data_IF_259771706163
#
_entry.id   IF_259771706163
#
_cell.length_a   1.000
_cell.length_b   1.000
_cell.length_c   1.000
_cell.angle_alpha   90.00
_cell.angle_beta   90.00
_cell.angle_gamma   90.00
#
_symmetry.space_group_name_H-M   'P 1'
#
loop_
_entity.id
_entity.type
_entity.pdbx_description
1 polymer ?
#
# COMPACT_ATOMS: atom_id res chain seq x y z
N UNK A 1 -12.20 3.72 -31.73
CA UNK A 1 -11.02 3.73 -30.52
C UNK A 1 -11.76 3.24 -28.86
N UNK A 2 -11.47 2.01 -28.97
CA UNK A 2 -11.95 1.00 -27.62
C UNK A 2 -11.61 0.81 -27.16
N UNK A 3 -9.80 1.70 -26.51
CA UNK A 3 -8.29 1.20 -25.81
C UNK A 3 -9.37 1.13 -24.38
N UNK A 4 -9.17 -0.35 -23.63
CA UNK A 4 -9.89 -0.38 -22.16
C UNK A 4 -8.40 0.79 -21.33
N UNK A 5 -8.99 1.65 -20.91
CA UNK A 5 -7.76 3.17 -20.33
C UNK A 5 -7.76 2.40 -18.71
N UNK A 6 -7.13 1.36 -18.57
CA UNK A 6 -6.85 0.90 -17.28
C UNK A 6 -6.11 1.75 -16.04
N UNK A 7 -5.92 1.87 -14.90
CA UNK A 7 -5.72 2.35 -14.01
C UNK A 7 -5.37 4.38 -14.22
N UNK A 8 -6.71 4.95 -14.64
CA UNK A 8 -6.59 5.92 -14.86
C UNK A 8 -5.89 6.93 -13.83
N UNK A 9 -5.75 8.48 -13.55
CA UNK A 9 -5.13 8.95 -12.76
C UNK A 9 -5.61 9.49 -11.71
N UNK A 10 -7.16 9.29 -11.79
CA UNK A 10 -8.22 9.60 -10.64
C UNK A 10 -8.27 8.50 -9.88
N UNK A 11 -8.39 7.33 -10.54
CA UNK A 11 -8.09 5.48 -9.95
C UNK A 11 -6.77 5.91 -8.92
N UNK A 12 -5.50 5.92 -9.42
CA UNK A 12 -4.30 5.84 -8.69
C UNK A 12 -4.48 7.06 -7.52
N UNK A 13 -5.01 8.52 -7.67
CA UNK A 13 -5.26 9.38 -6.80
C UNK A 13 -5.86 8.98 -5.66
N UNK A 14 -6.76 8.28 -6.28
CA UNK A 14 -8.07 8.02 -5.21
C UNK A 14 -7.18 6.76 -4.14
N UNK A 15 -6.76 5.40 -4.87
CA UNK A 15 -5.95 4.69 -3.60
C UNK A 15 -5.29 5.50 -3.12
N UNK A 16 -4.34 6.06 -3.27
CA UNK A 16 -3.23 7.21 -2.21
C UNK A 16 -3.99 7.75 -1.14
N UNK A 17 -5.27 8.74 -1.05
CA UNK A 17 -6.09 9.02 -0.55
C UNK A 17 -6.85 8.12 0.57
N UNK A 18 -7.17 6.62 0.32
CA UNK A 18 -7.52 6.12 0.97
C UNK A 18 -6.75 5.17 2.23
N UNK A 19 -5.26 5.75 1.76
CA UNK A 19 -4.60 5.67 2.52
C UNK A 19 -3.85 6.56 3.56
N UNK A 20 -4.62 7.73 3.56
CA UNK A 20 -4.75 8.93 4.93
C UNK A 20 -5.40 8.48 6.02
N UNK A 21 -4.12 8.59 6.94
CA UNK A 21 -4.00 9.02 8.43
C UNK A 21 -4.06 6.92 8.83
N UNK A 22 -3.40 6.37 7.92
CA UNK A 22 -2.69 5.33 8.46
C UNK A 22 -0.90 5.76 8.46
N UNK A 23 -0.92 4.09 8.97
CA UNK A 23 0.64 3.84 8.86
C UNK A 23 1.20 3.34 7.77
N UNK A 24 2.26 3.32 7.48
CA UNK A 24 2.83 2.28 6.44
C UNK A 24 4.20 2.36 7.18
N UNK A 25 4.82 0.70 7.18
CA UNK A 25 5.42 0.37 7.71
C UNK A 25 6.67 -0.24 7.41
N UNK A 26 7.59 -0.08 7.36
CA UNK A 26 9.03 -0.75 6.75
C UNK A 26 9.29 -2.06 7.35
N UNK A 27 9.36 -3.22 6.55
CA UNK A 27 9.64 -4.64 6.96
C UNK A 27 10.43 -5.42 5.99
N UNK A 28 11.47 -6.04 6.47
CA UNK A 28 12.52 -6.80 6.03
C UNK A 28 12.30 -8.39 5.76
N UNK A 29 11.28 -9.02 7.01
CA UNK A 29 11.11 -10.02 6.77
C UNK A 29 8.99 -10.30 6.67
N UNK A 30 8.50 -11.68 6.18
CA UNK A 30 7.27 -12.21 6.64
C UNK A 30 6.84 -11.70 7.69
N UNK A 31 7.38 -11.93 8.58
CA UNK A 31 7.22 -12.26 10.61
C UNK A 31 6.83 -10.48 10.88
N UNK A 32 8.00 -9.29 10.34
CA UNK A 32 7.76 -7.97 10.47
C UNK A 32 6.11 -7.73 9.96
N UNK A 33 6.19 -8.26 8.61
CA UNK A 33 4.82 -7.96 7.76
C UNK A 33 3.49 -8.47 8.54
N UNK A 34 3.43 -9.23 9.34
CA UNK A 34 2.53 -9.69 10.69
C UNK A 34 2.17 -8.97 11.46
N UNK A 35 3.45 -8.90 12.50
CA UNK A 35 3.39 -7.80 13.04
C UNK A 35 2.60 -6.69 13.08
N UNK A 36 3.23 -5.85 11.95
CA UNK A 36 2.43 -4.81 11.47
C UNK A 36 1.34 -4.37 11.14
N UNK A 37 0.55 -5.93 10.04
CA UNK A 37 -0.41 -5.71 10.42
C UNK A 37 -1.60 -5.78 10.99
N UNK A 38 -1.35 -6.50 12.17
CA UNK A 38 -1.56 -6.80 13.78
C UNK A 38 -1.40 -5.37 14.35
N UNK A 39 -1.16 -5.07 14.48
CA UNK A 39 -0.47 -3.15 15.01
C UNK A 39 -1.28 -2.52 13.99
N UNK A 40 -2.01 -2.63 13.18
CA UNK A 40 -3.04 -1.96 12.58
C UNK A 40 -2.23 -1.04 11.64
N UNK A 41 -1.26 -1.53 11.20
CA UNK A 41 -0.45 -0.93 9.55
C UNK A 41 -1.53 -0.76 8.65
N UNK A 42 -2.02 -0.02 7.82
CA UNK A 42 -2.65 0.22 6.86
C UNK A 42 -1.83 -0.88 5.05
N UNK A 43 -0.59 -0.49 5.43
CA UNK A 43 -0.04 -1.13 4.78
C UNK A 43 1.73 -1.34 4.92
N UNK A 44 2.79 -2.26 4.33
CA UNK A 44 3.84 -2.66 4.64
C UNK A 44 4.84 -2.18 3.15
N UNK A 45 5.66 -1.89 3.43
CA UNK A 45 7.08 -1.47 2.51
C UNK A 45 8.27 -2.34 2.87
N UNK A 46 8.05 -3.77 1.65
CA UNK A 46 9.16 -4.87 1.82
C UNK A 46 10.06 -3.82 1.28
N UNK A 47 11.26 -4.04 2.13
CA UNK A 47 13.24 -3.76 2.17
C UNK A 47 13.59 -4.85 1.62
N UNK A 48 14.74 -4.79 0.64
CA UNK A 48 15.85 -5.66 0.49
C UNK A 48 16.59 -5.13 2.00
N UNK A 49 17.46 -6.26 2.22
CA UNK A 49 18.38 -6.13 3.35
C UNK A 49 19.69 -5.51 3.35
#
# INVERSE_FOLDING_TARGET
>A
MTGNISGTFRVKRGLAEMMKGGVIMDVVTPEQARIAEDAGACAVMALER
#
